data_IF_776648842080
#
_entry.id   IF_776648842080
#
_cell.length_a   1.000
_cell.length_b   1.000
_cell.length_c   1.000
_cell.angle_alpha   90.00
_cell.angle_beta   90.00
_cell.angle_gamma   90.00
#
_symmetry.space_group_name_H-M   'P 1'
#
loop_
_entity.id
_entity.type
_entity.pdbx_description
1 polymer ?
#
# COMPACT_ATOMS: atom_id res chain seq x y z
N UNK A 1 -28.88 -6.58 33.99
CA UNK A 1 -28.64 -5.53 33.43
C UNK A 1 -27.22 -5.62 32.89
N UNK A 2 -26.56 -5.75 31.36
CA UNK A 2 -25.65 -6.16 31.06
C UNK A 2 -24.67 -4.54 30.89
N UNK A 3 -23.51 -4.42 31.87
CA UNK A 3 -22.69 -3.45 32.19
C UNK A 3 -22.18 -3.71 30.11
N UNK A 4 -22.55 -2.45 29.53
CA UNK A 4 -22.13 -2.46 28.33
C UNK A 4 -21.06 -1.80 28.51
N UNK A 5 -19.94 -2.41 28.62
CA UNK A 5 -18.29 -2.18 29.13
C UNK A 5 -18.31 -1.12 28.45
N UNK A 6 -17.53 0.20 28.71
CA UNK A 6 -17.30 1.45 28.29
C UNK A 6 -15.67 1.39 27.78
N UNK A 7 -15.27 0.70 27.77
CA UNK A 7 -13.88 0.38 27.08
C UNK A 7 -14.27 -0.31 25.90
N UNK A 8 -15.30 -0.52 25.10
CA UNK A 8 -15.51 -1.13 23.83
C UNK A 8 -15.27 0.06 23.36
N UNK A 9 -16.23 1.07 23.41
CA UNK A 9 -16.08 2.00 22.72
C UNK A 9 -15.03 2.75 21.92
N UNK A 10 -14.60 3.06 23.04
CA UNK A 10 -13.02 3.71 23.25
C UNK A 10 -12.12 2.88 22.27
N UNK A 11 -12.18 1.48 22.65
CA UNK A 11 -11.14 0.17 21.52
C UNK A 11 -11.88 0.38 20.17
N UNK A 12 -13.20 0.12 20.20
CA UNK A 12 -13.68 0.10 18.51
C UNK A 12 -13.39 1.55 17.81
N UNK A 13 -13.26 2.66 18.48
CA UNK A 13 -12.98 4.13 17.96
C UNK A 13 -11.05 4.11 17.63
N UNK A 14 -10.34 3.30 18.35
CA UNK A 14 -8.92 3.14 18.04
C UNK A 14 -8.81 2.04 17.11
N UNK A 15 -9.95 1.08 17.15
CA UNK A 15 -9.41 0.35 15.81
C UNK A 15 -10.14 1.10 14.46
N UNK A 16 -11.01 1.57 14.91
CA UNK A 16 -11.59 2.37 13.56
C UNK A 16 -10.57 3.61 12.96
N UNK A 17 -10.09 4.03 13.63
CA UNK A 17 -8.95 5.30 13.40
C UNK A 17 -7.21 4.21 12.96
N UNK A 18 -7.33 3.50 13.48
CA UNK A 18 -5.94 2.34 13.25
C UNK A 18 -6.16 1.04 12.23
N UNK A 19 -7.84 1.02 11.24
CA UNK A 19 -8.02 -0.37 10.22
C UNK A 19 -7.24 0.45 9.49
N UNK A 20 -7.18 0.94 8.82
CA UNK A 20 -6.15 1.11 7.37
C UNK A 20 -5.20 0.82 7.81
N UNK A 21 -4.07 0.97 8.92
CA UNK A 21 -3.01 0.90 8.67
C UNK A 21 -2.56 -0.69 9.62
N UNK A 22 -3.73 -1.20 9.80
CA UNK A 22 -3.95 -2.93 10.37
C UNK A 22 -3.90 -3.72 9.06
N UNK A 23 -4.85 -3.20 8.12
CA UNK A 23 -5.38 -3.88 6.54
C UNK A 23 -4.38 -3.53 6.25
N UNK A 24 -2.96 -2.68 5.63
CA UNK A 24 -2.18 -2.86 5.40
C UNK A 24 -1.06 -3.74 5.94
N UNK A 25 -0.84 -3.89 7.34
CA UNK A 25 0.07 -4.55 7.55
C UNK A 25 -0.10 -6.45 7.38
N UNK A 26 -1.38 -5.93 7.24
CA UNK A 26 -2.06 -8.00 7.08
C UNK A 26 -2.21 -7.35 5.71
N UNK A 27 -2.20 -7.23 4.61
CA UNK A 27 -2.01 -7.29 3.30
C UNK A 27 -0.17 -7.22 2.74
N UNK A 28 0.16 -6.69 3.12
CA UNK A 28 1.92 -7.52 3.10
C UNK A 28 2.24 -8.42 3.73
N UNK A 29 1.40 -8.86 4.87
CA UNK A 29 1.69 -9.92 5.31
C UNK A 29 1.46 -11.66 4.58
N UNK A 30 0.34 -11.02 4.03
CA UNK A 30 -0.45 -12.69 3.10
C UNK A 30 0.33 -12.55 1.90
N UNK A 31 0.73 -11.32 1.36
CA UNK A 31 1.48 -11.01 0.01
C UNK A 31 2.45 -11.40 -0.06
N UNK A 32 3.77 -11.41 1.49
CA UNK A 32 4.95 -12.01 1.32
C UNK A 32 4.56 -13.56 1.70
N UNK A 33 3.73 -14.08 2.28
CA UNK A 33 3.40 -15.41 2.77
C UNK A 33 2.85 -16.26 1.01
N UNK A 34 2.18 -15.36 0.30
CA UNK A 34 1.94 -16.15 -0.78
C UNK A 34 3.23 -16.17 -1.96
N UNK A 35 3.97 -14.84 -2.08
CA UNK A 35 4.84 -15.22 -3.05
C UNK A 35 6.10 -16.26 -2.72
N UNK A 36 5.81 -16.05 -1.15
CA UNK A 36 6.90 -16.95 -0.66
C UNK A 36 6.69 -18.83 -0.47
N UNK A 37 5.41 -19.09 -0.66
CA UNK A 37 5.65 -21.08 -0.19
C UNK A 37 3.98 -21.03 -1.04
N UNK A 38 3.02 -20.12 -1.58
CA UNK A 38 1.95 -20.56 -2.29
C UNK A 38 1.81 -20.18 -4.19
N UNK A 39 2.88 -19.29 -4.37
CA UNK A 39 2.68 -18.91 -5.66
C UNK A 39 3.44 -19.93 -6.86
N UNK A 40 2.91 -20.37 -7.58
CA UNK A 40 3.26 -20.63 -9.05
C UNK A 40 3.95 -19.94 -9.76
N UNK A 41 4.53 -20.23 -10.84
CA UNK A 41 5.96 -19.94 -11.83
C UNK A 41 5.01 -18.33 -12.48
N UNK A 42 3.58 -18.66 -12.82
CA UNK A 42 2.66 -18.13 -13.51
C UNK A 42 2.26 -16.62 -12.99
N UNK A 43 2.31 -17.41 -11.18
CA UNK A 43 1.53 -15.97 -10.43
C UNK A 43 2.46 -14.47 -10.25
N UNK A 44 4.09 -15.73 -10.33
CA UNK A 44 5.25 -14.79 -10.02
C UNK A 44 5.67 -14.05 -10.83
N UNK A 45 5.41 -14.45 -12.25
CA UNK A 45 5.11 -13.69 -13.74
C UNK A 45 4.86 -12.86 -13.61
N UNK A 46 3.38 -12.73 -13.41
CA UNK A 46 2.07 -11.74 -13.27
C UNK A 46 2.57 -10.38 -12.25
N UNK A 47 2.77 -11.01 -11.17
CA UNK A 47 3.27 -10.08 -9.83
C UNK A 47 4.22 -9.21 -10.17
N UNK A 48 5.35 -10.10 -10.71
CA UNK A 48 6.54 -9.10 -11.48
C UNK A 48 6.54 -7.87 -12.42
N UNK A 49 5.42 -8.29 -12.86
CA UNK A 49 4.84 -7.26 -13.88
C UNK A 49 3.92 -6.07 -13.43
N UNK A 50 2.87 -7.07 -12.79
CA UNK A 50 2.25 -5.12 -11.70
C UNK A 50 3.09 -5.12 -10.52
N UNK A 51 4.07 -5.31 -10.23
CA UNK A 51 5.43 -4.46 -9.61
C UNK A 51 5.94 -3.46 -10.61
N UNK A 52 6.50 -3.69 -11.73
CA UNK A 52 7.17 -3.10 -13.01
C UNK A 52 5.94 -1.69 -13.19
N UNK A 53 4.56 -2.08 -13.20
CA UNK A 53 3.49 -1.02 -13.68
C UNK A 53 3.60 -0.16 -12.70
N UNK A 54 3.55 -0.47 -11.68
CA UNK A 54 3.33 0.38 -9.91
C UNK A 54 4.53 1.07 -9.85
N UNK A 55 5.66 0.84 -10.36
CA UNK A 55 6.62 1.77 -10.15
C UNK A 55 6.49 2.39 -11.09
N UNK A 56 6.62 2.21 -12.51
CA UNK A 56 6.62 3.03 -13.90
C UNK A 56 5.64 4.17 -13.13
N UNK A 57 4.52 3.86 -12.51
CA UNK A 57 3.24 5.27 -12.30
C UNK A 57 4.05 5.83 -11.15
N UNK A 58 4.67 5.27 -10.34
CA UNK A 58 5.42 6.47 -9.09
C UNK A 58 6.62 7.25 -10.02
N UNK A 59 6.87 6.58 -11.09
CA UNK A 59 8.08 7.56 -11.96
C UNK A 59 7.35 8.65 -12.64
N UNK A 60 6.27 8.00 -13.07
CA UNK A 60 5.72 9.32 -14.46
C UNK A 60 4.95 10.23 -13.06
N UNK A 61 4.18 9.86 -12.45
CA UNK A 61 3.82 10.83 -11.21
C UNK A 61 4.33 12.19 -10.79
N UNK A 62 6.03 11.10 -9.78
CA UNK A 62 6.91 12.71 -10.00
C UNK A 62 7.65 13.24 -10.86
N UNK A 63 7.60 12.55 -11.80
CA UNK A 63 8.37 13.38 -13.32
C UNK A 63 7.19 14.46 -13.78
N UNK A 64 6.11 14.30 -13.50
CA UNK A 64 4.87 14.97 -14.38
C UNK A 64 5.03 16.16 -12.78
N UNK A 65 5.01 15.72 -11.45
CA UNK A 65 5.05 17.05 -10.62
C UNK A 65 6.06 18.03 -10.96
N UNK A 66 7.18 17.45 -11.09
CA UNK A 66 8.93 18.04 -11.78
C UNK A 66 9.09 18.75 -12.88
N UNK A 67 8.22 17.87 -13.66
CA UNK A 67 8.34 18.30 -15.42
C UNK A 67 8.66 20.08 -15.55
N UNK A 68 7.78 20.72 -14.90
CA UNK A 68 7.84 22.32 -15.44
C UNK A 68 9.01 22.91 -14.45
N UNK A 69 9.64 22.34 -13.19
CA UNK A 69 10.79 22.27 -12.72
C UNK A 69 12.25 22.23 -13.62
N UNK A 70 12.17 21.13 -13.95
CA UNK A 70 13.03 20.37 -14.49
C UNK A 70 12.90 21.14 -16.08
N UNK A 71 12.10 21.43 -16.85
CA UNK A 71 12.58 22.30 -18.30
C UNK A 71 13.35 23.67 -17.88
N UNK A 72 12.68 23.92 -17.00
CA UNK A 72 12.75 26.00 -16.34
C UNK A 72 14.26 25.68 -16.66
N UNK A 73 15.12 24.61 -15.66
CA UNK A 73 16.08 24.50 -15.42
C UNK A 73 17.14 24.34 -16.68
N UNK A 74 16.85 23.74 -17.81
CA UNK A 74 17.10 23.39 -19.07
C UNK A 74 17.46 24.52 -19.72
N UNK A 75 17.01 25.83 -19.52
CA UNK A 75 16.52 26.93 -20.12
C UNK A 75 17.64 28.02 -19.73
N UNK A 76 18.28 27.89 -18.95
CA UNK A 76 19.84 28.41 -18.28
C UNK A 76 20.89 28.30 -18.28
#
# INVERSE_FOLDING_TARGET
MTEKNAQTEANKRWQTKNKEHAKYLQYRTYARSFIRKLATDDDLDELEQLIKERREQDIHDYMDRFKPLMDDLKDK
#
